data_IF_333818060293
#
_entry.id   IF_333818060293
#
_cell.length_a   1.000
_cell.length_b   1.000
_cell.length_c   1.000
_cell.angle_alpha   90.00
_cell.angle_beta   90.00
_cell.angle_gamma   90.00
#
_symmetry.space_group_name_H-M   'P 1'
#
loop_
_entity.id
_entity.type
_entity.pdbx_description
1 polymer ?
#
# COMPACT_ATOMS: atom_id res chain seq x y z
N UNK A 1 3.31 13.48 31.18
CA UNK A 1 3.72 12.11 30.46
C UNK A 1 3.33 12.53 29.04
N UNK A 2 2.46 13.43 28.62
CA UNK A 2 2.58 13.55 27.16
C UNK A 2 3.44 14.11 26.33
N UNK A 3 4.33 15.17 26.57
CA UNK A 3 5.25 15.87 25.82
C UNK A 3 5.96 14.71 25.22
N UNK A 4 6.22 13.57 25.83
CA UNK A 4 7.45 12.09 24.99
C UNK A 4 6.37 11.32 23.93
N UNK A 5 4.83 11.81 24.28
CA UNK A 5 4.22 10.52 23.35
C UNK A 5 4.50 11.52 22.42
N UNK A 6 4.27 12.57 22.13
CA UNK A 6 4.27 13.31 20.82
C UNK A 6 5.27 13.93 20.11
N UNK A 7 6.49 13.57 20.82
CA UNK A 7 7.56 13.94 19.94
C UNK A 7 8.06 12.65 19.52
N UNK A 8 7.19 11.16 20.02
CA UNK A 8 7.78 9.72 19.32
C UNK A 8 6.83 9.70 17.98
N UNK A 9 5.34 10.46 18.35
CA UNK A 9 4.49 10.53 17.40
C UNK A 9 4.44 11.37 16.06
N UNK A 10 5.11 12.20 16.38
CA UNK A 10 6.28 13.01 15.33
C UNK A 10 7.36 12.55 14.32
N UNK A 11 8.15 11.78 15.46
CA UNK A 11 9.01 10.72 14.84
C UNK A 11 8.75 10.00 13.55
N UNK A 12 7.62 9.12 14.09
CA UNK A 12 6.79 8.01 13.38
C UNK A 12 6.28 8.72 11.93
N UNK A 13 5.75 9.85 11.92
CA UNK A 13 5.56 10.42 10.46
C UNK A 13 7.24 10.33 9.25
N UNK A 14 7.87 10.73 10.43
CA UNK A 14 9.04 11.19 9.25
C UNK A 14 9.24 9.54 8.48
N UNK A 15 9.14 8.58 9.24
CA UNK A 15 9.01 7.32 8.55
C UNK A 15 8.06 7.06 6.91
N UNK A 16 7.15 8.10 7.07
CA UNK A 16 6.96 8.67 5.58
C UNK A 16 7.24 8.99 4.84
N UNK A 17 8.20 9.93 5.12
CA UNK A 17 9.42 10.37 3.88
C UNK A 17 10.40 9.26 3.01
N UNK A 18 10.43 7.76 3.69
CA UNK A 18 10.88 6.91 2.88
C UNK A 18 10.23 6.12 1.62
N UNK A 19 8.92 6.88 1.92
CA UNK A 19 7.99 6.55 0.75
C UNK A 19 8.59 7.12 -0.84
N UNK A 20 9.23 8.47 -0.59
CA UNK A 20 9.89 9.03 -2.11
C UNK A 20 11.16 8.04 -2.48
N UNK A 21 11.59 7.67 -1.83
CA UNK A 21 12.59 6.02 -2.26
C UNK A 21 12.33 5.13 -3.27
N UNK A 22 10.64 5.08 -3.43
CA UNK A 22 9.90 4.40 -4.76
C UNK A 22 10.02 5.26 -5.16
N UNK A 23 10.64 5.92 -6.06
CA UNK A 23 10.43 7.31 -7.18
C UNK A 23 11.72 6.64 -7.39
N UNK A 24 12.83 5.82 -6.87
CA UNK A 24 13.89 5.37 -7.52
C UNK A 24 13.94 4.09 -8.08
N UNK A 25 12.86 3.42 -7.92
CA UNK A 25 11.89 2.35 -9.11
C UNK A 25 11.80 3.12 -10.61
N UNK A 26 11.98 4.49 -11.27
CA UNK A 26 11.85 4.60 -12.70
C UNK A 26 13.33 4.42 -13.06
N UNK A 27 14.53 4.86 -11.74
CA UNK A 27 15.80 4.94 -12.32
C UNK A 27 16.14 3.51 -12.58
N UNK A 28 17.56 3.80 -14.10
CA UNK A 28 18.03 2.45 -14.34
C UNK A 28 18.78 1.88 -13.40
N UNK A 29 19.14 0.75 -12.86
CA UNK A 29 20.44 -0.09 -12.46
C UNK A 29 21.46 0.21 -12.88
N UNK A 30 22.91 -0.24 -12.34
CA UNK A 30 24.17 -0.05 -12.99
C UNK A 30 23.87 -0.81 -14.52
N UNK A 31 22.96 -1.87 -14.35
CA UNK A 31 22.93 -2.98 -15.59
C UNK A 31 21.81 -2.49 -16.63
N UNK A 32 21.77 -1.17 -16.50
CA UNK A 32 20.32 -0.41 -17.62
C UNK A 32 18.70 -0.83 -17.49
N UNK A 33 18.57 -1.89 -16.15
CA UNK A 33 17.33 -2.45 -15.88
C UNK A 33 16.46 -1.15 -14.75
N UNK A 34 15.14 -1.38 -15.01
CA UNK A 34 14.40 -1.06 -13.98
C UNK A 34 14.40 -2.02 -12.49
N UNK A 35 14.26 -0.89 -11.77
CA UNK A 35 15.01 -0.94 -10.13
C UNK A 35 12.96 -1.58 -9.45
N UNK A 36 12.04 -2.23 -9.96
CA UNK A 36 10.37 -1.95 -9.57
C UNK A 36 10.63 -2.58 -8.09
N UNK A 37 11.62 -2.91 -7.44
CA UNK A 37 11.70 -3.20 -6.16
C UNK A 37 11.36 -2.01 -4.98
N UNK A 38 11.76 -0.96 -5.69
CA UNK A 38 11.95 0.65 -4.84
C UNK A 38 10.15 0.83 -5.08
N UNK A 39 9.70 0.68 -5.89
CA UNK A 39 8.21 0.89 -5.57
C UNK A 39 7.61 0.14 -4.13
N UNK A 40 8.18 -0.82 -3.89
CA UNK A 40 7.32 -0.94 -2.63
C UNK A 40 7.46 -0.24 -1.46
N UNK A 41 8.61 0.64 -1.95
CA UNK A 41 8.50 1.65 -0.44
C UNK A 41 7.67 2.64 -0.18
N UNK A 42 6.42 2.71 -1.94
CA UNK A 42 5.58 3.54 -1.64
C UNK A 42 4.56 3.20 -0.45
N UNK A 43 4.67 1.59 -0.13
CA UNK A 43 3.95 1.22 1.04
C UNK A 43 4.51 2.77 2.36
N UNK A 44 5.64 3.27 2.99
CA UNK A 44 5.88 3.83 3.76
C UNK A 44 4.91 5.03 3.70
N UNK A 45 3.84 5.73 3.05
CA UNK A 45 3.27 6.72 2.84
C UNK A 45 2.16 5.91 3.88
N UNK A 46 1.81 5.05 4.09
CA UNK A 46 1.00 4.80 5.10
C UNK A 46 1.59 4.95 6.64
N UNK A 47 2.55 5.36 6.65
CA UNK A 47 2.92 6.60 8.03
C UNK A 47 2.69 7.60 8.35
N UNK A 48 2.38 8.42 7.34
CA UNK A 48 1.61 9.42 7.38
C UNK A 48 0.22 9.24 8.62
N UNK A 49 -0.46 8.78 7.41
CA UNK A 49 -1.91 8.03 8.38
C UNK A 49 -1.67 7.63 9.65
N UNK A 50 -1.09 6.50 9.45
CA UNK A 50 -0.94 5.93 11.24
C UNK A 50 -0.01 6.52 12.01
N UNK A 51 0.61 7.70 11.90
CA UNK A 51 1.23 8.81 13.04
C UNK A 51 -0.09 9.96 13.62
N UNK A 52 -0.70 9.76 12.87
CA UNK A 52 -2.11 10.65 12.71
C UNK A 52 -3.12 10.11 14.04
N UNK A 53 -2.88 8.83 13.35
CA UNK A 53 -4.22 8.19 13.94
C UNK A 53 -3.56 7.96 15.57
N UNK A 54 -2.28 7.51 16.02
CA UNK A 54 -1.82 7.35 16.97
C UNK A 54 -2.01 8.92 17.85
N UNK A 55 -2.13 9.88 17.32
CA UNK A 55 -2.22 10.84 18.31
C UNK A 55 -3.55 10.63 19.00
N UNK A 56 -4.18 10.36 18.53
CA UNK A 56 -6.08 10.14 19.22
C UNK A 56 -5.42 9.08 20.37
N UNK A 57 -6.55 9.08 21.12
CA UNK A 57 -6.67 8.11 22.37
C UNK A 57 -7.25 6.82 21.62
N UNK A 58 -7.21 5.49 22.21
CA UNK A 58 -7.68 4.40 21.22
C UNK A 58 -9.22 4.55 21.90
N UNK A 59 -10.40 4.65 21.36
CA UNK A 59 -11.49 4.66 21.69
C UNK A 59 -11.91 3.12 20.56
N UNK A 60 -13.22 2.76 21.35
CA UNK A 60 -14.51 1.38 20.63
C UNK A 60 -14.49 1.82 19.00
N UNK A 61 -14.23 2.92 18.60
CA UNK A 61 -14.94 3.27 17.36
C UNK A 61 -13.63 3.21 16.33
N UNK A 62 -12.38 3.88 16.65
CA UNK A 62 -11.18 3.45 16.02
C UNK A 62 -11.13 1.62 15.60
N UNK A 63 -11.13 0.68 16.87
CA UNK A 63 -11.62 -0.62 17.09
C UNK A 63 -12.90 -1.04 15.31
N UNK A 64 -13.46 -0.15 15.05
CA UNK A 64 -14.72 -0.55 14.27
C UNK A 64 -14.13 -0.35 13.24
N UNK A 65 -13.24 1.08 12.69
CA UNK A 65 -12.84 1.58 12.21
C UNK A 65 -11.68 0.85 11.17
N UNK A 66 -10.69 0.17 11.73
CA UNK A 66 -9.89 -0.95 11.80
C UNK A 66 -10.72 -2.30 10.75
N UNK A 67 -11.58 -2.70 11.93
CA UNK A 67 -12.18 -3.64 11.04
C UNK A 67 -12.84 -3.71 10.00
N UNK A 68 -13.83 -2.53 9.82
CA UNK A 68 -14.39 -2.09 8.07
C UNK A 68 -13.28 -1.80 7.10
N UNK A 69 -12.20 -0.96 7.54
CA UNK A 69 -11.07 -0.85 6.31
C UNK A 69 -10.59 -2.52 6.13
N UNK A 70 -9.89 -3.46 6.94
CA UNK A 70 -9.75 -4.31 7.07
C UNK A 70 -11.11 -5.52 6.19
N UNK A 71 -12.15 -5.34 5.96
CA UNK A 71 -13.35 -5.99 5.15
C UNK A 71 -13.39 -5.12 4.13
N UNK A 72 -13.04 -4.05 3.50
CA UNK A 72 -13.06 -3.33 2.49
C UNK A 72 -12.28 -3.48 1.40
N UNK A 73 -10.05 -3.50 2.01
CA UNK A 73 -9.24 -4.05 1.59
C UNK A 73 -9.46 -5.27 1.17
N UNK A 74 -10.19 -6.03 1.92
CA UNK A 74 -9.96 -7.63 1.77
C UNK A 74 -11.40 -7.63 0.30
N UNK A 75 -12.24 -6.88 0.11
CA UNK A 75 -13.20 -6.78 -0.77
C UNK A 75 -12.47 -6.58 -1.82
N UNK A 76 -11.92 -5.53 -2.15
CA UNK A 76 -10.83 -5.19 -3.23
C UNK A 76 -10.15 -5.70 -3.57
N UNK A 77 -9.18 -6.96 -2.60
CA UNK A 77 -8.06 -8.21 -2.98
C UNK A 77 -9.42 -9.16 -4.08
N UNK A 78 -10.40 -9.21 -3.12
CA UNK A 78 -11.05 -10.08 -3.64
C UNK A 78 -11.42 -9.74 -5.26
N UNK A 79 -11.81 -8.64 -5.63
CA UNK A 79 -12.22 -7.70 -7.09
C UNK A 79 -10.84 -8.22 -8.07
N UNK A 80 -9.81 -7.57 -7.39
CA UNK A 80 -8.27 -8.08 -8.05
C UNK A 80 -8.24 -9.23 -8.74
N UNK A 81 -8.45 -10.49 -7.31
CA UNK A 81 -8.23 -11.52 -7.84
C UNK A 81 -9.06 -12.21 -8.81
N UNK A 82 -10.77 -11.68 -8.79
CA UNK A 82 -11.66 -11.94 -9.99
C UNK A 82 -11.08 -11.47 -10.78
N UNK A 83 -10.84 -10.37 -11.20
CA UNK A 83 -10.13 -8.94 -12.43
C UNK A 83 -8.59 -10.47 -13.05
N UNK A 84 -7.68 -10.73 -12.34
CA UNK A 84 -7.13 -11.83 -12.57
C UNK A 84 -7.32 -12.73 -13.00
N UNK A 85 -8.30 -13.59 -12.17
CA UNK A 85 -8.92 -14.77 -12.73
C UNK A 85 -9.74 -14.15 -14.25
N UNK A 86 -10.61 -13.49 -14.66
CA UNK A 86 -10.62 -13.61 -15.84
C UNK A 86 -9.66 -13.12 -16.81
N UNK A 87 -8.76 -12.01 -16.53
CA UNK A 87 -7.55 -12.16 -17.42
C UNK A 87 -7.18 -13.26 -17.99
N UNK A 88 -7.09 -14.29 -16.98
CA UNK A 88 -6.49 -15.43 -17.37
C UNK A 88 -7.33 -16.20 -18.51
N UNK A 89 -8.31 -16.51 -18.21
CA UNK A 89 -9.21 -16.85 -18.72
C UNK A 89 -9.34 -15.80 -20.52
N UNK A 90 -9.50 -14.90 -20.39
CA UNK A 90 -9.40 -13.88 -21.69
C UNK A 90 -7.89 -14.28 -22.14
N UNK A 91 -7.27 -14.52 -21.62
CA UNK A 91 -5.73 -14.60 -22.05
C UNK A 91 -5.30 -15.65 -23.40
N UNK A 92 -6.16 -17.12 -22.90
CA UNK A 92 -6.43 -17.95 -23.63
C UNK A 92 -7.09 -17.97 -24.49
N UNK A 93 -8.66 -17.13 -24.74
CA UNK A 93 -9.05 -17.16 -25.66
C UNK A 93 -9.17 -16.28 -26.87
N UNK A 94 -8.47 -14.98 -25.75
CA UNK A 94 -8.13 -13.74 -26.90
C UNK A 94 -6.65 -13.03 -27.24
N UNK A 95 -6.20 -13.07 -25.88
CA UNK A 95 -4.81 -12.58 -26.00
C UNK A 95 -3.44 -13.03 -26.46
N UNK A 96 -3.63 -14.26 -26.26
CA UNK A 96 -2.49 -15.27 -26.52
C UNK A 96 -0.86 -14.84 -25.93
N UNK A 97 -1.00 -14.37 -24.80
CA UNK A 97 -0.02 -13.22 -24.05
C UNK A 97 0.60 -14.52 -23.76
N UNK A 98 2.22 -15.19 -24.45
CA UNK A 98 2.60 -16.19 -24.09
C UNK A 98 3.89 -16.04 -22.80
N UNK A 99 4.46 -14.75 -22.46
CA UNK A 99 5.77 -14.63 -22.26
C UNK A 99 5.30 -13.44 -21.21
N UNK A 100 5.44 -13.22 -20.11
CA UNK A 100 5.31 -12.23 -19.42
C UNK A 100 7.18 -11.98 -18.72
N UNK A 101 7.26 -10.97 -18.31
CA UNK A 101 8.90 -10.31 -18.22
C UNK A 101 8.60 -10.92 -16.50
N UNK A 102 10.12 -11.60 -16.25
CA UNK A 102 9.96 -11.09 -14.76
C UNK A 102 9.81 -9.35 -13.93
N UNK A 103 10.37 -8.84 -14.72
CA UNK A 103 10.43 -7.61 -14.26
C UNK A 103 8.82 -7.24 -14.09
N UNK A 104 8.02 -7.19 -15.30
CA UNK A 104 6.74 -6.84 -15.10
C UNK A 104 6.06 -7.80 -13.78
N UNK A 105 6.70 -8.89 -13.81
CA UNK A 105 5.99 -9.72 -12.34
C UNK A 105 6.88 -8.63 -10.90
N UNK A 106 8.05 -8.89 -10.88
CA UNK A 106 8.55 -7.94 -9.93
C UNK A 106 7.32 -6.22 -9.78
N UNK A 107 7.51 -5.42 -10.97
CA UNK A 107 6.65 -3.99 -11.01
C UNK A 107 5.13 -4.33 -10.41
N UNK A 108 4.20 -5.38 -10.50
CA UNK A 108 2.92 -5.87 -10.57
C UNK A 108 3.06 -5.91 -8.87
N UNK A 109 4.17 -7.03 -8.31
CA UNK A 109 4.06 -7.12 -7.06
C UNK A 109 4.49 -6.30 -6.04
N UNK A 110 5.74 -5.52 -6.44
CA UNK A 110 5.49 -4.22 -5.78
C UNK A 110 4.65 -3.37 -6.02
N UNK A 111 3.67 -2.61 -6.63
CA UNK A 111 2.88 -2.02 -6.65
C UNK A 111 1.51 -2.74 -5.81
N UNK A 112 1.47 -3.97 -5.90
CA UNK A 112 0.41 -4.09 -5.01
C UNK A 112 0.45 -4.14 -3.59
N UNK A 113 1.61 -4.93 -3.32
CA UNK A 113 2.13 -4.39 -2.00
C UNK A 113 1.77 -3.15 -1.84
N UNK A 114 2.44 -2.51 -2.19
CA UNK A 114 2.87 -0.92 -2.00
C UNK A 114 1.00 -0.05 -1.86
N UNK A 115 0.07 -0.54 -2.54
CA UNK A 115 -0.99 -0.14 -2.43
C UNK A 115 -1.87 -0.86 -1.62
N UNK A 116 -1.82 -2.12 -1.37
CA UNK A 116 -2.23 -2.65 -0.07
C UNK A 116 -1.93 -1.92 0.92
N UNK A 117 -0.80 -2.00 1.43
CA UNK A 117 -0.33 -1.46 3.05
C UNK A 117 -1.03 0.46 2.91
N UNK A 118 -0.82 1.05 2.04
CA UNK A 118 -0.97 2.44 1.84
C UNK A 118 -2.95 2.49 2.10
N UNK A 119 -3.58 1.54 1.16
CA UNK A 119 -5.16 1.71 1.03
C UNK A 119 -5.50 1.21 2.30
N UNK A 120 -5.05 0.05 2.59
CA UNK A 120 -5.50 0.20 4.62
C UNK A 120 -5.61 1.14 5.26
N UNK A 121 -3.99 1.39 5.44
CA UNK A 121 -4.15 3.17 6.21
C UNK A 121 -4.96 4.09 5.86
N UNK A 122 -5.30 4.39 4.65
CA UNK A 122 -5.89 5.55 4.25
C UNK A 122 -7.56 5.34 4.50
N UNK A 123 -7.69 3.96 4.48
CA UNK A 123 -9.00 3.59 4.76
C UNK A 123 -9.44 4.12 6.40
N UNK A 124 -8.51 3.46 7.21
CA UNK A 124 -8.63 3.55 8.53
C UNK A 124 -8.62 4.89 8.84
N UNK A 125 -7.89 5.55 8.18
CA UNK A 125 -8.41 7.42 8.53
C UNK A 125 -9.38 7.53 7.77
N UNK A 126 -10.23 7.44 6.79
CA UNK A 126 -11.08 7.61 6.34
C UNK A 126 -12.26 7.33 7.00
N UNK A 127 -12.48 6.76 7.47
CA UNK A 127 -13.61 5.77 8.16
C UNK A 127 -13.48 6.71 9.54
N UNK A 128 -12.22 6.95 10.35
CA UNK A 128 -12.25 7.52 11.53
C UNK A 128 -12.71 8.99 11.20
N UNK A 129 -12.95 9.69 10.07
CA UNK A 129 -12.66 11.30 10.32
C UNK A 129 -14.33 11.21 9.31
N UNK A 130 -14.91 10.72 8.59
CA UNK A 130 -15.46 11.08 7.27
C UNK A 130 -17.16 10.26 7.99
N UNK A 131 -16.86 8.82 9.07
CA UNK A 131 -18.37 8.53 9.62
C UNK A 131 -18.28 8.95 11.26
#
# INVERSE_FOLDING_TARGET
MDRRLGEVLSRAEWYGFLGFLGLLGFTKSYSGEPQYVFFSFFSFFSWFFVGYMQRETPDERLVQSHQRADSSTLKFFSLLLAALFAFVILNDNALHIRHVSMKAVELIVACVFAFSVLLRSFLVYYYDRVE
#
